data_IF_008055282451
#
_entry.id   IF_008055282451
#
_cell.length_a   1.000
_cell.length_b   1.000
_cell.length_c   1.000
_cell.angle_alpha   90.00
_cell.angle_beta   90.00
_cell.angle_gamma   90.00
#
_symmetry.space_group_name_H-M   'P 1'
#
loop_
_entity.id
_entity.type
_entity.pdbx_description
1 polymer ?
#
# COMPACT_ATOMS: atom_id res chain seq x y z
N UNK A 1 33.43 17.43 -15.62
CA UNK A 1 32.86 16.19 -15.31
C UNK A 1 32.22 15.93 -14.69
N UNK A 2 31.79 16.73 -13.22
CA UNK A 2 31.14 16.76 -11.71
C UNK A 2 29.78 17.63 -12.12
N UNK A 3 29.09 18.37 -13.05
CA UNK A 3 27.80 18.82 -13.69
C UNK A 3 27.61 17.42 -14.28
N UNK A 4 28.50 16.65 -15.09
CA UNK A 4 27.56 15.28 -16.06
C UNK A 4 27.22 14.35 -15.18
N UNK A 5 28.21 14.26 -13.97
CA UNK A 5 27.84 13.38 -13.43
C UNK A 5 26.17 13.13 -12.60
N UNK A 6 25.49 14.83 -12.14
CA UNK A 6 25.13 14.93 -11.76
C UNK A 6 23.93 14.80 -12.69
N UNK A 7 23.70 14.95 -13.81
CA UNK A 7 22.41 15.15 -14.83
C UNK A 7 22.90 13.83 -15.23
N UNK A 8 23.32 12.68 -14.88
CA UNK A 8 23.44 11.38 -15.50
C UNK A 8 22.36 10.37 -13.84
N UNK A 9 23.08 10.75 -13.31
CA UNK A 9 22.41 10.77 -11.40
C UNK A 9 21.03 11.52 -11.45
N UNK A 10 20.78 12.28 -11.59
CA UNK A 10 19.16 12.88 -11.89
C UNK A 10 18.26 12.36 -13.16
N UNK A 11 18.58 11.62 -13.89
CA UNK A 11 18.18 11.10 -15.28
C UNK A 11 17.83 9.76 -14.71
N UNK A 12 18.85 8.76 -13.93
CA UNK A 12 18.59 7.59 -13.35
C UNK A 12 18.05 7.93 -11.92
N UNK A 13 17.83 8.95 -11.75
CA UNK A 13 16.61 9.54 -10.31
C UNK A 13 15.49 9.02 -11.04
N UNK A 14 15.01 9.98 -11.97
CA UNK A 14 13.84 9.88 -12.46
C UNK A 14 12.94 8.89 -12.92
N UNK A 15 13.61 8.07 -13.61
CA UNK A 15 13.52 6.51 -14.17
C UNK A 15 13.23 5.42 -12.85
N UNK A 16 13.98 5.44 -12.19
CA UNK A 16 13.87 4.91 -10.31
C UNK A 16 12.86 5.49 -9.81
N UNK A 17 12.39 6.56 -9.82
CA UNK A 17 11.34 7.06 -9.77
C UNK A 17 9.80 6.43 -10.02
N UNK A 18 9.97 6.63 -11.28
CA UNK A 18 9.02 6.14 -12.04
C UNK A 18 9.14 4.85 -11.57
N UNK A 19 9.83 3.90 -11.77
CA UNK A 19 9.32 2.39 -11.21
C UNK A 19 8.61 2.31 -9.77
N UNK A 20 9.45 3.36 -8.99
CA UNK A 20 8.65 3.10 -7.59
C UNK A 20 7.24 3.84 -7.27
N UNK A 21 6.87 4.32 -8.34
CA UNK A 21 5.62 4.90 -8.71
C UNK A 21 4.77 3.48 -8.91
N UNK A 22 5.56 2.40 -10.27
CA UNK A 22 4.39 1.93 -10.28
C UNK A 22 4.50 0.58 -9.70
N UNK A 23 5.38 0.64 -8.60
CA UNK A 23 5.08 -0.61 -7.54
C UNK A 23 4.39 -0.45 -6.57
N UNK A 24 4.63 0.80 -6.41
CA UNK A 24 3.80 1.20 -4.85
C UNK A 24 2.44 0.72 -5.24
N UNK A 25 1.97 1.46 -6.65
CA UNK A 25 0.84 1.46 -6.62
C UNK A 25 0.49 -0.28 -7.43
N UNK A 26 0.76 -0.78 -7.66
CA UNK A 26 0.60 -2.38 -8.58
C UNK A 26 0.55 -3.05 -6.76
N UNK A 27 1.41 -3.07 -5.83
CA UNK A 27 2.06 -4.11 -4.43
C UNK A 27 1.40 -3.37 -3.57
N UNK A 28 0.30 -2.24 -3.97
CA UNK A 28 -0.28 -1.86 -2.64
C UNK A 28 0.71 -1.03 -1.50
N UNK A 29 1.57 -1.03 -1.41
CA UNK A 29 2.71 -0.94 -0.67
C UNK A 29 2.37 0.38 0.92
N UNK A 30 2.02 -0.39 1.87
CA UNK A 30 1.71 0.58 2.84
C UNK A 30 2.88 1.99 2.94
N UNK A 31 2.59 2.89 3.63
CA UNK A 31 3.70 3.50 4.35
C UNK A 31 3.96 3.24 5.80
N UNK A 32 5.41 3.36 5.55
CA UNK A 32 6.22 1.98 6.96
C UNK A 32 7.74 2.15 6.85
N UNK A 33 8.03 2.32 7.76
CA UNK A 33 9.21 2.67 7.83
C UNK A 33 10.31 2.90 6.83
N UNK A 34 10.06 1.03 6.49
CA UNK A 34 11.12 0.65 5.50
C UNK A 34 10.75 1.65 4.22
N UNK A 35 9.46 1.72 3.39
CA UNK A 35 9.51 2.27 2.60
C UNK A 35 9.36 3.57 2.13
N UNK A 36 9.51 4.53 3.52
CA UNK A 36 10.12 5.54 3.89
C UNK A 36 11.52 5.99 3.22
N UNK A 37 12.73 5.24 3.52
CA UNK A 37 13.73 4.53 3.78
C UNK A 37 14.38 4.47 2.05
N UNK A 38 13.48 3.80 1.24
CA UNK A 38 14.03 3.43 0.02
C UNK A 38 13.40 4.48 -0.98
N UNK A 39 12.37 5.04 -0.59
CA UNK A 39 11.80 6.42 -0.73
C UNK A 39 12.43 8.21 -1.26
N UNK A 40 13.24 7.87 0.01
CA UNK A 40 13.51 9.27 0.63
C UNK A 40 15.67 9.04 0.23
N UNK A 41 16.07 7.73 0.49
CA UNK A 41 17.31 7.53 0.38
C UNK A 41 18.06 8.40 -1.47
N UNK A 42 17.22 8.09 -2.38
CA UNK A 42 17.85 9.03 -3.70
C UNK A 42 17.89 10.20 -3.43
N UNK A 43 17.08 10.78 -3.30
CA UNK A 43 16.34 12.13 -2.69
C UNK A 43 17.75 12.79 -2.00
N UNK A 44 17.72 12.13 -0.87
CA UNK A 44 19.13 12.77 0.09
C UNK A 44 20.30 12.36 -1.17
N UNK A 45 20.20 11.15 -1.48
CA UNK A 45 21.77 11.04 -1.87
C UNK A 45 21.84 12.26 -3.21
N UNK A 46 20.97 12.56 -3.64
CA UNK A 46 20.44 13.69 -4.85
C UNK A 46 21.51 15.19 -4.20
N UNK A 47 20.99 15.80 -2.53
CA UNK A 47 21.11 16.30 -2.54
C UNK A 47 22.85 16.48 -1.51
N UNK A 48 22.99 15.63 -1.26
CA UNK A 48 24.55 15.09 -0.95
C UNK A 48 25.63 15.63 -2.43
N UNK A 49 24.84 15.16 -3.13
CA UNK A 49 25.91 15.72 -4.65
C UNK A 49 26.11 16.82 -4.85
N UNK A 50 24.73 17.34 -5.03
CA UNK A 50 24.49 18.83 -4.97
C UNK A 50 25.33 19.69 -3.85
N UNK A 51 25.57 19.59 -2.74
CA UNK A 51 26.21 20.20 -1.88
C UNK A 51 27.96 19.83 -1.75
N UNK A 52 28.28 18.43 -2.53
CA UNK A 52 29.75 18.42 -2.80
C UNK A 52 30.24 18.92 -4.02
N UNK A 53 29.08 19.49 -5.28
CA UNK A 53 29.54 20.07 -6.42
C UNK A 53 30.10 21.73 -5.66
N UNK A 54 28.91 22.41 -4.67
CA UNK A 54 28.56 23.18 -4.74
C UNK A 54 30.05 24.09 -3.28
N UNK A 55 30.47 23.02 -2.90
CA UNK A 55 31.91 23.02 -2.64
C UNK A 55 33.02 23.28 -3.20
N UNK A 56 32.74 22.43 -4.29
CA UNK A 56 34.06 22.12 -5.35
C UNK A 56 33.50 23.73 -6.37
N UNK A 57 32.53 24.48 -6.61
CA UNK A 57 32.82 25.10 -7.33
C UNK A 57 33.13 26.76 -7.06
N UNK A 58 33.79 27.13 -8.49
CA UNK A 58 34.17 28.91 -8.35
C UNK A 58 33.30 29.53 -8.81
N UNK A 59 31.84 29.24 -9.17
CA UNK A 59 30.55 30.31 -9.71
C UNK A 59 29.77 29.50 -8.87
N UNK A 60 29.55 30.17 -7.37
CA UNK A 60 28.56 29.27 -6.64
C UNK A 60 27.16 30.13 -6.72
N UNK A 61 26.62 30.86 -7.00
CA UNK A 61 25.58 31.71 -7.50
C UNK A 61 24.89 31.01 -8.09
N UNK A 62 25.69 31.01 -9.78
CA UNK A 62 25.06 30.04 -10.42
C UNK A 62 24.64 28.93 -10.54
N UNK A 63 25.43 27.92 -10.05
CA UNK A 63 24.94 26.63 -9.36
C UNK A 63 24.30 26.29 -8.70
N UNK A 64 23.82 27.27 -7.51
CA UNK A 64 23.05 27.39 -6.88
C UNK A 64 21.16 27.43 -7.78
N UNK A 65 21.25 28.50 -8.44
CA UNK A 65 20.07 28.51 -9.56
C UNK A 65 19.78 27.37 -9.60
N UNK A 66 20.46 27.09 -10.53
CA UNK A 66 20.40 25.03 -11.46
C UNK A 66 20.26 24.49 -10.74
N UNK A 67 21.12 24.07 -9.56
CA UNK A 67 20.66 23.05 -8.51
C UNK A 67 19.12 23.39 -7.85
N UNK A 68 18.86 24.74 -7.12
CA UNK A 68 17.43 24.79 -7.16
C UNK A 68 16.15 24.08 -8.28
N UNK A 69 16.65 24.69 -9.29
CA UNK A 69 15.54 24.01 -10.45
C UNK A 69 15.67 22.56 -10.47
N UNK A 70 16.54 21.44 -10.23
CA UNK A 70 16.81 20.12 -10.18
C UNK A 70 16.25 19.75 -8.82
N UNK A 71 16.54 20.05 -7.69
CA UNK A 71 15.80 19.96 -6.64
C UNK A 71 14.13 20.09 -6.47
N UNK A 72 13.38 21.58 -7.34
CA UNK A 72 12.31 21.06 -7.05
C UNK A 72 11.37 20.64 -7.96
N UNK A 73 12.17 20.22 -9.44
CA UNK A 73 11.46 18.86 -10.02
C UNK A 73 12.15 17.45 -9.64
N UNK A 74 13.31 17.36 -8.93
CA UNK A 74 13.15 16.03 -8.22
C UNK A 74 12.04 15.89 -7.27
N UNK A 75 11.39 16.77 -6.28
CA UNK A 75 10.50 16.72 -5.34
C UNK A 75 9.08 16.17 -5.78
N UNK A 76 8.62 16.43 -7.28
CA UNK A 76 7.58 16.08 -8.05
C UNK A 76 7.25 14.61 -7.82
N UNK A 77 8.57 13.52 -8.34
CA UNK A 77 7.89 11.82 -7.70
C UNK A 77 8.47 12.31 -6.28
N UNK A 78 8.69 12.65 -5.65
CA UNK A 78 8.93 11.92 -4.13
C UNK A 78 7.67 12.54 -3.49
N UNK A 79 7.48 13.43 -4.01
CA UNK A 79 5.88 13.80 -3.09
C UNK A 79 4.61 12.95 -3.34
N UNK A 80 5.01 12.39 -5.12
CA UNK A 80 3.69 11.44 -5.41
C UNK A 80 3.63 10.50 -4.83
N UNK A 81 5.05 9.46 -4.81
CA UNK A 81 5.01 8.26 -4.08
C UNK A 81 4.72 8.44 -2.77
N UNK A 82 5.17 9.57 -1.82
CA UNK A 82 4.70 9.80 -0.43
C UNK A 82 3.15 9.60 -0.25
N UNK A 83 2.54 10.32 -1.65
CA UNK A 83 1.29 10.62 -1.55
C UNK A 83 0.71 8.84 -1.78
N UNK A 84 1.04 8.45 -2.60
CA UNK A 84 0.64 7.07 -2.33
C UNK A 84 0.39 5.49 -1.44
N UNK A 85 2.34 6.10 -1.09
CA UNK A 85 2.39 5.13 0.20
C UNK A 85 0.87 5.77 1.45
N UNK A 86 0.49 6.85 1.36
CA UNK A 86 0.37 7.64 2.46
C UNK A 86 -1.83 6.79 2.53
N UNK A 87 -1.97 7.15 0.87
CA UNK A 87 -3.27 6.45 0.09
C UNK A 87 -3.08 5.40 0.75
N UNK A 88 -2.24 4.48 0.41
CA UNK A 88 -2.34 2.87 0.71
C UNK A 88 -2.44 2.25 1.84
N UNK A 89 -1.75 3.01 3.03
CA UNK A 89 -1.61 3.05 4.57
C UNK A 89 -3.39 3.37 5.17
N UNK A 90 -3.49 4.10 4.66
CA UNK A 90 -4.97 4.41 4.52
C UNK A 90 -6.02 3.74 4.39
N UNK A 91 -6.15 3.65 2.92
CA UNK A 91 -7.14 2.45 2.42
C UNK A 91 -6.61 0.97 2.74
N UNK A 92 -5.71 0.61 3.59
CA UNK A 92 -5.12 -0.64 4.44
C UNK A 92 -6.14 -0.73 5.59
N UNK A 93 -6.33 0.60 6.35
CA UNK A 93 -7.47 0.43 7.17
C UNK A 93 -8.56 0.10 7.36
N UNK A 94 -9.03 -0.82 7.89
CA UNK A 94 -10.19 -1.13 8.17
C UNK A 94 -11.45 0.28 8.09
N UNK A 95 -12.33 0.03 7.33
CA UNK A 95 -13.62 0.88 7.45
C UNK A 95 -14.57 0.19 7.14
N UNK A 96 -16.05 0.32 7.83
CA UNK A 96 -16.78 -0.74 7.71
C UNK A 96 -18.02 0.37 6.41
N UNK A 97 -18.11 1.27 6.16
CA UNK A 97 -18.91 2.02 5.10
C UNK A 97 -17.43 1.01 3.61
N UNK A 98 -16.61 1.44 3.76
CA UNK A 98 -15.72 1.51 2.80
C UNK A 98 -15.94 -0.16 2.27
N UNK A 99 -15.84 -0.91 3.17
CA UNK A 99 -15.76 -2.69 3.27
C UNK A 99 -17.16 -2.72 2.65
N UNK A 100 -18.66 -2.08 2.75
CA UNK A 100 -19.61 -2.06 2.45
C UNK A 100 -19.77 -1.92 1.20
N UNK A 101 -19.43 -0.96 0.52
CA UNK A 101 -19.75 -0.20 -0.65
C UNK A 101 -17.98 -0.05 -1.56
N UNK A 102 -17.13 -0.79 -1.10
CA UNK A 102 -16.16 -1.61 -2.26
C UNK A 102 -15.34 -2.82 -2.30
N UNK A 103 -16.65 -3.58 -2.61
CA UNK A 103 -15.92 -5.11 -2.21
C UNK A 103 -14.30 -5.55 -3.16
N UNK A 104 -14.23 -5.24 -3.84
CA UNK A 104 -13.11 -5.35 -4.75
C UNK A 104 -11.90 -4.58 -3.90
N UNK A 105 -12.24 -4.39 -2.81
CA UNK A 105 -10.96 -3.51 -1.85
C UNK A 105 -10.76 -3.98 -0.66
N UNK A 106 -11.68 -4.83 -0.15
CA UNK A 106 -11.92 -5.24 0.86
C UNK A 106 -10.23 -6.12 1.17
N UNK A 107 -9.40 -6.62 0.39
CA UNK A 107 -8.50 -7.37 0.12
C UNK A 107 -7.48 -6.81 0.88
N UNK A 108 -7.81 -5.14 0.80
CA UNK A 108 -6.34 -3.82 1.67
C UNK A 108 -6.95 -4.33 3.43
N UNK A 109 -7.88 -4.07 3.52
CA UNK A 109 -8.36 -4.04 4.67
C UNK A 109 -8.91 -5.29 5.33
N UNK A 110 -8.47 -6.11 5.07
CA UNK A 110 -8.73 -7.52 5.95
C UNK A 110 -8.20 -8.04 6.98
N UNK A 111 -6.80 -7.83 7.09
CA UNK A 111 -5.68 -7.74 7.65
C UNK A 111 -5.65 -6.73 8.76
N UNK A 112 -6.57 -5.81 8.64
CA UNK A 112 -6.74 -4.86 9.96
C UNK A 112 -7.75 -4.90 10.21
N UNK A 113 -8.98 -5.66 9.98
CA UNK A 113 -10.13 -5.89 10.27
C UNK A 113 -9.27 -7.17 11.34
N UNK A 114 -9.18 -8.20 10.94
CA UNK A 114 -8.47 -9.71 11.48
C UNK A 114 -7.97 -8.91 12.96
N UNK A 115 -6.75 -8.32 13.07
CA UNK A 115 -5.92 -8.22 13.83
C UNK A 115 -7.01 -6.75 15.32
N UNK A 116 -8.23 -6.10 14.75
CA UNK A 116 -9.08 -5.15 15.39
C UNK A 116 -9.95 -5.79 16.14
N UNK A 117 -10.97 -6.48 15.40
CA UNK A 117 -11.58 -7.59 15.70
C UNK A 117 -11.73 -8.86 16.15
N UNK A 118 -12.15 -9.50 17.13
CA UNK A 118 -12.30 -10.89 17.40
C UNK A 118 -13.15 -11.82 16.68
N UNK A 119 -13.31 -12.12 15.81
CA UNK A 119 -14.55 -12.88 15.05
C UNK A 119 -14.88 -13.73 16.08
N UNK A 120 -13.74 -14.81 16.33
CA UNK A 120 -14.36 -15.71 16.97
C UNK A 120 -15.08 -15.78 18.38
N UNK A 121 -16.79 -16.92 18.19
CA UNK A 121 -17.26 -16.22 18.95
C UNK A 121 -18.27 -15.68 18.63
N UNK A 122 -18.34 -14.90 18.03
CA UNK A 122 -19.19 -13.84 17.56
C UNK A 122 -20.49 -14.89 16.53
N UNK A 123 -21.90 -14.02 16.34
CA UNK A 123 -22.81 -14.37 16.38
C UNK A 123 -22.50 -13.85 14.43
N UNK A 124 -23.87 -14.82 14.19
CA UNK A 124 -24.23 -14.61 12.46
C UNK A 124 -24.29 -12.56 12.24
N UNK A 125 -25.97 -12.24 13.26
CA UNK A 125 -26.14 -10.73 13.49
C UNK A 125 -25.10 -9.69 13.26
N UNK A 126 -24.28 -10.15 14.36
CA UNK A 126 -23.12 -9.53 14.80
C UNK A 126 -22.00 -9.12 13.57
N UNK A 127 -21.92 -10.89 13.18
CA UNK A 127 -21.08 -10.36 11.87
C UNK A 127 -21.50 -9.86 10.61
N UNK A 128 -22.51 -10.14 10.49
CA UNK A 128 -23.81 -9.18 9.42
C UNK A 128 -23.66 -7.91 10.21
N UNK A 129 -23.91 -7.29 10.96
CA UNK A 129 -24.04 -5.85 11.37
C UNK A 129 -22.39 -5.09 10.97
N UNK A 130 -21.29 -6.04 11.33
CA UNK A 130 -19.88 -5.45 11.32
C UNK A 130 -20.05 -5.21 9.35
N UNK A 131 -19.62 -6.38 8.93
CA UNK A 131 -19.26 -6.97 7.52
C UNK A 131 -20.60 -6.58 6.56
N UNK A 132 -21.57 -6.51 6.77
CA UNK A 132 -22.44 -6.71 6.16
C UNK A 132 -23.03 -8.08 5.90
N UNK A 133 -24.50 -8.18 4.30
CA UNK A 133 -24.64 -9.44 3.94
C UNK A 133 -23.04 -10.56 3.46
N UNK A 134 -22.63 -11.44 3.59
CA UNK A 134 -21.93 -12.30 2.78
C UNK A 134 -22.28 -12.57 1.60
N UNK A 135 -20.85 -13.04 0.77
CA UNK A 135 -21.10 -13.31 -0.75
C UNK A 135 -22.04 -14.37 -1.44
N UNK A 136 -21.46 -15.73 0.05
CA UNK A 136 -22.21 -16.66 -0.66
C UNK A 136 -22.06 -17.33 0.81
N UNK A 137 -23.38 -18.13 1.28
CA UNK A 137 -23.54 -19.10 2.80
C UNK A 137 -23.81 -20.17 1.54
N UNK A 138 -23.25 -21.51 2.77
CA UNK A 138 -23.11 -23.05 2.06
C UNK A 138 -23.31 -23.54 3.56
N UNK A 139 -24.03 -24.81 3.78
CA UNK A 139 -23.72 -25.65 4.80
C UNK A 139 -23.33 -26.28 4.69
N UNK A 140 -22.55 -26.90 6.02
CA UNK A 140 -21.11 -27.17 6.46
C UNK A 140 -21.68 -28.28 7.11
N UNK A 141 -20.79 -29.54 7.15
CA UNK A 141 -21.00 -30.83 8.69
C UNK A 141 -20.93 -30.22 9.68
N UNK A 142 -19.68 -29.43 9.86
CA UNK A 142 -20.16 -28.61 11.60
C UNK A 142 -21.16 -27.49 11.65
N UNK A 143 -21.98 -26.85 10.77
CA UNK A 143 -22.50 -26.03 10.67
C UNK A 143 -22.46 -24.79 9.54
N UNK A 144 -22.69 -23.79 9.16
CA UNK A 144 -22.68 -22.99 8.10
C UNK A 144 -21.55 -22.06 7.79
N UNK A 145 -21.22 -22.51 6.76
CA UNK A 145 -19.73 -21.60 6.27
C UNK A 145 -20.37 -19.93 5.24
N UNK A 146 -19.88 -19.16 5.83
CA UNK A 146 -19.99 -17.58 4.90
C UNK A 146 -18.86 -17.07 4.58
N UNK A 147 -18.90 -16.60 3.14
CA UNK A 147 -18.08 -16.11 2.39
C UNK A 147 -17.97 -14.84 2.23
N UNK A 148 -16.67 -14.35 2.36
CA UNK A 148 -16.80 -12.65 1.67
C UNK A 148 -15.52 -12.24 0.68
N UNK A 149 -15.77 -12.00 -0.43
CA UNK A 149 -15.64 -11.41 -1.91
C UNK A 149 -14.53 -10.53 -1.63
N UNK A 150 -13.41 -10.49 -1.43
CA UNK A 150 -12.17 -9.63 -0.60
C UNK A 150 -11.75 -8.63 -1.88
N UNK A 151 -11.89 -8.86 -3.12
CA UNK A 151 -10.76 -8.27 -4.09
C UNK A 151 -10.15 -9.25 -5.04
N UNK A 152 -9.60 -9.00 -6.28
CA UNK A 152 -8.44 -9.60 -6.51
C UNK A 152 -7.08 -10.09 -5.38
N UNK A 153 -6.95 -11.13 -5.60
CA UNK A 153 -5.11 -10.96 -5.07
C UNK A 153 -4.10 -9.74 -4.74
N UNK A 154 -3.39 -10.19 -3.84
CA UNK A 154 -2.38 -9.06 -3.65
C UNK A 154 -1.37 -10.00 -3.99
N UNK A 155 -0.36 -8.91 -5.12
CA UNK A 155 0.68 -9.59 -5.57
C UNK A 155 0.71 -8.33 -6.61
N UNK A 156 2.26 -8.85 -7.42
CA UNK A 156 2.48 -8.26 -8.59
C UNK A 156 1.69 -8.24 -9.96
N UNK A 157 1.31 -9.42 -10.16
CA UNK A 157 0.41 -10.13 -11.10
C UNK A 157 -0.91 -10.73 -10.00
N UNK A 158 -1.75 -9.84 -10.14
CA UNK A 158 -2.98 -10.81 -9.39
C UNK A 158 -4.05 -11.24 -10.79
N UNK A 159 -4.35 -12.79 -10.27
CA UNK A 159 -4.98 -13.42 -11.02
C UNK A 159 -6.21 -13.90 -10.56
N UNK A 160 -5.89 -14.39 -9.27
CA UNK A 160 -7.39 -15.21 -8.68
C UNK A 160 -7.31 -14.12 -7.55
N UNK A 161 -8.74 -14.25 -6.93
CA UNK A 161 -9.60 -13.58 -6.10
C UNK A 161 -9.57 -14.50 -4.30
N UNK A 162 -9.16 -13.22 -3.55
CA UNK A 162 -9.40 -13.77 -2.39
C UNK A 162 -10.58 -13.16 -1.60
N UNK A 163 -10.96 -14.65 -0.79
CA UNK A 163 -12.01 -14.89 0.00
C UNK A 163 -11.81 -14.54 1.57
N UNK A 164 -12.46 -14.33 2.33
CA UNK A 164 -12.71 -14.45 3.92
C UNK A 164 -13.63 -15.48 3.99
N UNK A 165 -13.35 -16.40 4.45
CA UNK A 165 -14.23 -17.62 4.81
C UNK A 165 -14.82 -17.91 6.36
N UNK A 166 -15.28 -17.57 6.90
CA UNK A 166 -16.42 -17.67 8.27
C UNK A 166 -16.89 -18.87 8.62
N UNK A 167 -16.27 -20.38 9.12
CA UNK A 167 -17.34 -21.17 9.95
C UNK A 167 -18.05 -20.83 11.18
N UNK A 168 -18.98 -21.12 11.05
CA UNK A 168 -19.79 -21.08 12.30
C UNK A 168 -20.27 -22.38 12.74
N UNK A 169 -20.39 -22.60 14.01
CA UNK A 169 -20.89 -23.61 15.00
C UNK A 169 -22.61 -23.56 14.66
N UNK A 170 -23.08 -24.97 15.31
CA UNK A 170 -24.62 -25.12 15.05
C UNK A 170 -24.86 -24.16 16.23
N UNK A 171 -25.01 -23.49 17.24
CA UNK A 171 -25.09 -22.10 17.98
C UNK A 171 -25.15 -21.18 17.08
N UNK A 172 -24.78 -21.07 15.74
CA UNK A 172 -24.65 -19.76 15.47
C UNK A 172 -23.37 -18.54 15.43
N UNK A 173 -22.49 -19.03 15.91
CA UNK A 173 -21.06 -18.40 16.43
C UNK A 173 -19.81 -18.44 15.71
N UNK A 174 -19.18 -17.68 15.27
CA UNK A 174 -18.07 -18.26 15.07
C UNK A 174 -17.11 -18.92 14.99
N UNK A 175 -16.64 -20.46 14.92
CA UNK A 175 -15.68 -21.02 15.41
C UNK A 175 -14.17 -20.90 14.59
N UNK A 176 -14.05 -20.65 13.70
CA UNK A 176 -12.77 -20.10 12.46
C UNK A 176 -13.19 -19.38 11.73
N UNK A 177 -11.67 -18.55 10.93
CA UNK A 177 -11.88 -18.42 10.22
C UNK A 177 -10.58 -17.98 9.41
N UNK A 178 -10.88 -18.28 7.81
CA UNK A 178 -9.35 -18.29 7.32
C UNK A 178 -9.32 -16.69 6.00
N UNK A 179 -8.55 -16.74 5.58
CA UNK A 179 -8.54 -15.73 4.37
C UNK A 179 -8.02 -16.69 3.04
N UNK A 180 -8.32 -16.97 2.14
CA UNK A 180 -7.97 -17.80 1.26
C UNK A 180 -7.92 -17.40 -0.04
N UNK A 181 -7.38 -17.79 -1.17
CA UNK A 181 -7.23 -17.60 -2.72
C UNK A 181 -7.48 -18.96 -3.30
N UNK A 182 -8.71 -18.45 -4.22
CA UNK A 182 -8.96 -19.19 -5.21
C UNK A 182 -7.92 -19.49 -6.43
#
# INVERSE_FOLDING_TARGET
>A
MLRGILYVYFCLYIVMYIVFIFVIDRVHIPLSVRSIFVVFIPFVLLVTIQRVILYVSKNRNEEKKQMLGVLIVALIPLIVCTVQLSVNEYTSKFNQNRWLNHADKRVHMVDDLLQKYKLIGKSNEEITQLLGAPTETRSGEEGVITLYYLGTERGFIPIDSEQLILQFDRDGKVMEYTVHKD
#
